data_IF_656251228713
#
_entry.id   IF_656251228713
#
_cell.length_a   1.000
_cell.length_b   1.000
_cell.length_c   1.000
_cell.angle_alpha   90.00
_cell.angle_beta   90.00
_cell.angle_gamma   90.00
#
_symmetry.space_group_name_H-M   'P 1'
#
loop_
_entity.id
_entity.type
_entity.pdbx_description
1 polymer ?
#
# COMPACT_ATOMS: atom_id res chain seq x y z
N UNK A 1 -46.72 -11.81 -49.43
CA UNK A 1 -46.08 -12.88 -49.41
C UNK A 1 -44.68 -12.90 -48.42
N UNK A 2 -44.67 -13.37 -47.17
CA UNK A 2 -43.84 -12.91 -46.35
C UNK A 2 -43.41 -14.23 -45.85
N UNK A 3 -41.81 -14.02 -45.38
CA UNK A 3 -41.49 -15.17 -44.84
C UNK A 3 -41.03 -14.57 -43.45
N UNK A 4 -41.64 -15.15 -42.25
CA UNK A 4 -41.63 -15.30 -40.91
C UNK A 4 -40.52 -16.17 -40.30
N UNK A 5 -39.69 -15.24 -39.70
CA UNK A 5 -38.20 -15.45 -38.78
C UNK A 5 -39.00 -16.68 -37.69
N UNK A 6 -38.73 -17.94 -37.30
CA UNK A 6 -38.55 -18.22 -35.91
C UNK A 6 -37.72 -19.33 -35.88
N UNK A 7 -37.34 -19.04 -34.39
CA UNK A 7 -36.23 -20.08 -33.91
C UNK A 7 -35.39 -20.96 -34.16
N UNK A 8 -33.68 -21.10 -33.42
CA UNK A 8 -32.82 -21.80 -33.74
C UNK A 8 -32.24 -21.67 -32.28
N UNK A 9 -33.53 -22.45 -30.91
CA UNK A 9 -32.44 -22.88 -30.08
C UNK A 9 -31.44 -22.22 -29.54
N UNK A 10 -30.88 -21.90 -27.75
CA UNK A 10 -29.84 -21.63 -27.00
C UNK A 10 -29.22 -22.67 -26.79
N UNK A 11 -27.84 -22.55 -27.23
CA UNK A 11 -27.04 -23.65 -26.98
C UNK A 11 -25.94 -23.02 -25.34
N UNK A 12 -26.17 -23.95 -24.12
CA UNK A 12 -26.05 -23.33 -23.18
C UNK A 12 -24.25 -24.11 -22.51
N UNK A 13 -23.56 -23.54 -22.54
CA UNK A 13 -21.92 -23.91 -22.11
C UNK A 13 -22.04 -23.93 -21.08
N UNK A 14 -21.95 -25.15 -20.36
CA UNK A 14 -22.01 -25.50 -19.31
C UNK A 14 -19.58 -25.29 -18.99
N UNK A 15 -19.47 -24.30 -17.94
CA UNK A 15 -18.11 -24.53 -18.01
C UNK A 15 -17.56 -25.17 -16.57
N UNK A 16 -17.04 -26.45 -17.33
CA UNK A 16 -15.85 -27.24 -16.55
C UNK A 16 -14.97 -26.41 -15.95
N UNK A 17 -14.78 -27.01 -14.66
CA UNK A 17 -13.74 -26.92 -13.89
C UNK A 17 -12.52 -27.73 -13.98
N UNK A 18 -11.88 -27.27 -14.53
CA UNK A 18 -10.22 -27.81 -14.54
C UNK A 18 -9.44 -27.50 -13.10
N UNK A 19 -8.93 -28.18 -12.74
CA UNK A 19 -7.79 -28.18 -11.89
C UNK A 19 -6.55 -27.26 -12.08
N UNK A 20 -5.81 -26.97 -11.22
CA UNK A 20 -4.74 -25.76 -11.12
C UNK A 20 -4.08 -27.05 -10.33
N UNK A 21 -3.07 -27.78 -11.19
CA UNK A 21 -2.10 -28.28 -10.40
C UNK A 21 -0.82 -27.25 -9.65
N UNK A 22 -0.96 -27.99 -8.58
CA UNK A 22 0.59 -27.12 -7.70
C UNK A 22 1.62 -27.34 -8.30
N UNK A 23 2.78 -26.40 -8.52
CA UNK A 23 3.80 -26.94 -8.79
C UNK A 23 4.68 -26.57 -7.15
N UNK A 24 4.96 -27.98 -6.94
CA UNK A 24 5.77 -27.92 -5.72
C UNK A 24 7.31 -28.17 -6.04
N UNK A 25 7.98 -27.36 -5.84
CA UNK A 25 9.53 -26.82 -5.78
C UNK A 25 10.23 -27.05 -4.30
N UNK A 26 10.69 -28.14 -4.19
CA UNK A 26 11.30 -28.83 -3.17
C UNK A 26 12.92 -28.12 -2.87
N UNK A 27 12.97 -26.83 -2.28
CA UNK A 27 14.45 -26.44 -2.29
C UNK A 27 15.19 -26.67 -1.55
N UNK A 28 16.17 -27.36 -1.88
CA UNK A 28 17.29 -27.82 -1.18
C UNK A 28 17.70 -27.20 -0.18
N UNK A 29 18.62 -27.37 1.14
CA UNK A 29 19.22 -26.51 1.83
C UNK A 29 20.61 -26.41 1.94
N UNK A 30 21.37 -25.58 1.73
CA UNK A 30 22.73 -25.07 2.18
C UNK A 30 23.15 -25.22 3.47
N UNK A 31 23.76 -26.05 3.71
CA UNK A 31 23.97 -25.80 5.43
C UNK A 31 25.57 -25.51 5.10
N UNK A 32 26.37 -24.19 6.14
CA UNK A 32 27.77 -23.93 6.31
C UNK A 32 27.57 -23.11 7.50
N UNK A 33 27.93 -24.00 8.04
CA UNK A 33 28.97 -23.64 9.73
C UNK A 33 29.94 -23.01 9.48
N UNK A 34 30.52 -21.54 10.36
CA UNK A 34 31.35 -20.67 10.00
C UNK A 34 31.71 -20.25 11.55
N UNK A 35 32.06 -20.80 12.21
CA UNK A 35 33.06 -20.44 13.97
C UNK A 35 34.22 -20.14 13.04
N UNK A 36 35.05 -18.35 13.47
CA UNK A 36 36.13 -17.96 13.76
C UNK A 36 35.53 -16.71 15.00
N UNK A 37 36.81 -17.06 15.74
CA UNK A 37 36.23 -15.90 16.80
C UNK A 37 37.63 -15.22 16.96
N UNK A 38 37.23 -14.03 17.74
CA UNK A 38 38.25 -13.40 18.04
C UNK A 38 37.35 -11.99 19.48
N UNK A 39 38.16 -12.87 20.43
CA UNK A 39 38.22 -11.80 21.45
C UNK A 39 38.69 -10.21 21.73
N UNK A 40 38.16 -9.09 21.77
CA UNK A 40 38.80 -8.45 22.43
C UNK A 40 38.18 -7.24 22.40
N UNK A 41 38.00 -6.26 23.61
CA UNK A 41 37.55 -5.09 23.74
C UNK A 41 36.17 -4.68 22.94
N UNK A 42 35.09 -4.26 24.35
CA UNK A 42 34.23 -3.29 24.17
C UNK A 42 34.29 -2.05 24.18
N UNK A 43 34.77 -1.52 22.70
CA UNK A 43 34.28 -0.03 22.68
C UNK A 43 32.80 0.23 22.81
N UNK A 44 32.45 0.50 23.27
CA UNK A 44 30.94 1.26 23.28
C UNK A 44 31.13 2.36 22.36
N UNK A 45 30.82 2.12 21.12
CA UNK A 45 30.38 3.35 20.11
C UNK A 45 29.14 3.93 20.25
N UNK A 46 29.67 4.51 21.75
CA UNK A 46 27.41 5.17 21.43
C UNK A 46 27.56 6.30 20.23
N UNK A 47 26.97 5.75 19.44
CA UNK A 47 26.85 7.11 18.15
C UNK A 47 25.66 7.72 18.72
N UNK A 48 25.64 9.05 19.18
CA UNK A 48 24.31 9.20 19.36
C UNK A 48 23.32 9.43 18.35
N UNK A 49 22.76 8.47 17.94
CA UNK A 49 21.67 8.73 16.82
C UNK A 49 20.82 9.67 17.09
N UNK A 50 21.02 10.90 17.09
CA UNK A 50 20.38 11.97 16.86
C UNK A 50 19.47 12.12 15.51
N UNK A 51 18.29 11.54 15.76
CA UNK A 51 17.14 11.44 14.81
C UNK A 51 16.96 12.71 15.18
N UNK A 52 17.65 13.84 14.47
CA UNK A 52 16.57 15.10 13.82
C UNK A 52 15.21 14.49 13.26
N UNK A 53 13.76 14.83 13.65
CA UNK A 53 12.66 14.58 12.85
C UNK A 53 12.78 14.76 11.46
N UNK A 54 13.20 14.09 10.67
CA UNK A 54 13.38 14.48 9.58
C UNK A 54 12.03 15.50 8.52
N UNK A 55 12.83 16.81 8.63
CA UNK A 55 11.51 17.84 7.93
C UNK A 55 10.90 17.13 6.99
N UNK A 56 9.62 16.74 7.24
CA UNK A 56 9.00 15.86 6.17
C UNK A 56 8.48 17.08 5.25
N UNK A 57 9.22 16.90 4.22
CA UNK A 57 8.83 17.66 2.85
C UNK A 57 7.43 17.84 2.42
N UNK A 58 6.75 17.14 3.01
CA UNK A 58 5.60 16.76 2.64
C UNK A 58 4.35 17.17 3.37
N UNK A 59 3.21 17.82 2.93
CA UNK A 59 2.19 18.63 4.33
C UNK A 59 1.02 17.30 4.35
N UNK A 60 1.13 16.54 5.45
CA UNK A 60 -0.08 16.03 5.64
C UNK A 60 -1.32 16.54 5.10
N UNK A 61 -1.88 18.01 5.30
CA UNK A 61 -3.18 18.58 4.58
C UNK A 61 -3.39 18.08 3.42
N UNK A 62 -2.20 18.43 2.44
CA UNK A 62 -2.47 17.36 1.10
C UNK A 62 -3.41 15.95 1.07
N UNK A 63 -3.26 15.37 2.37
CA UNK A 63 -3.86 14.14 2.08
C UNK A 63 -5.49 14.52 2.88
N UNK A 64 -6.30 13.60 1.83
CA UNK A 64 -7.42 13.71 2.28
C UNK A 64 -8.18 13.32 3.62
N UNK A 65 -8.94 13.45 4.04
CA UNK A 65 -9.79 12.51 5.54
C UNK A 65 -8.61 12.42 6.52
N UNK A 66 -7.06 12.85 6.26
CA UNK A 66 -5.70 12.65 7.22
C UNK A 66 -6.65 12.64 9.04
N UNK A 67 -7.46 13.58 9.50
CA UNK A 67 -8.02 13.52 10.59
C UNK A 67 -8.71 11.92 11.40
N UNK A 68 -9.45 11.48 9.93
CA UNK A 68 -9.68 9.91 10.46
C UNK A 68 -8.51 9.03 11.32
N UNK A 69 -7.36 9.09 10.44
CA UNK A 69 -6.04 8.63 11.45
C UNK A 69 -5.64 9.74 12.38
N UNK A 70 -5.31 10.76 11.88
CA UNK A 70 -4.49 11.46 13.08
C UNK A 70 -5.40 11.76 14.31
N UNK A 71 -6.91 11.65 14.44
CA UNK A 71 -7.61 11.63 15.68
C UNK A 71 -7.43 10.61 16.68
N UNK A 72 -7.09 9.47 15.98
CA UNK A 72 -6.72 8.27 16.99
C UNK A 72 -5.20 8.61 17.75
N UNK A 73 -4.40 9.36 17.05
CA UNK A 73 -2.48 9.61 17.57
C UNK A 73 -2.57 10.52 18.03
N UNK A 74 -3.62 11.60 17.98
CA UNK A 74 -3.31 13.10 18.11
C UNK A 74 -2.34 14.13 16.84
N UNK A 75 -1.65 12.63 16.10
CA UNK A 75 -0.66 13.19 14.94
C UNK A 75 -0.68 12.39 14.09
N UNK A 76 -0.25 12.25 12.86
CA UNK A 76 0.43 11.49 11.99
C UNK A 76 1.16 10.89 12.48
N UNK A 77 0.57 9.08 12.42
CA UNK A 77 1.71 8.19 12.97
C UNK A 77 2.72 7.88 12.45
N UNK A 78 3.54 7.73 13.60
CA UNK A 78 4.77 6.36 12.50
C UNK A 78 3.53 5.17 12.10
N UNK A 79 4.70 4.67 10.84
CA UNK A 79 4.85 3.26 10.02
C UNK A 79 5.42 2.59 10.50
N UNK A 80 7.06 2.79 11.49
CA UNK A 80 7.67 1.69 12.01
C UNK A 80 7.14 0.74 12.16
N UNK A 81 7.58 -0.21 11.77
CA UNK A 81 7.22 -1.58 11.55
C UNK A 81 5.72 -2.02 11.64
N UNK A 82 5.24 -1.25 11.02
CA UNK A 82 3.71 -1.51 10.20
C UNK A 82 3.54 -2.75 9.55
N UNK A 83 2.44 -3.42 9.74
CA UNK A 83 2.20 -4.46 9.24
C UNK A 83 1.01 -4.22 7.84
N UNK A 84 1.29 -4.32 6.28
CA UNK A 84 0.59 -4.54 5.27
C UNK A 84 -0.21 -5.74 5.01
N UNK A 85 -1.69 -5.55 5.72
CA UNK A 85 -2.50 -6.89 5.72
C UNK A 85 -3.11 -7.22 4.21
N UNK A 86 -3.31 -5.99 3.32
CA UNK A 86 -3.87 -6.09 2.02
C UNK A 86 -3.12 -4.78 1.07
N UNK A 87 -2.96 -5.09 0.20
CA UNK A 87 -2.99 -4.43 -1.13
C UNK A 87 -3.87 -4.46 -2.43
N UNK A 88 -4.89 -3.99 -2.97
CA UNK A 88 -5.85 -4.20 -4.28
C UNK A 88 -5.15 -2.76 -5.12
N UNK A 89 -5.53 -3.60 -6.36
CA UNK A 89 -5.30 -2.54 -7.47
C UNK A 89 -6.05 -2.62 -8.20
N UNK A 90 -6.85 -1.41 -8.74
CA UNK A 90 -7.92 -1.25 -9.71
C UNK A 90 -7.36 -0.41 -10.74
N UNK A 91 -7.37 -1.06 -12.01
CA UNK A 91 -6.98 -0.67 -12.78
C UNK A 91 -7.56 0.88 -13.19
N UNK A 92 -8.60 0.79 -13.19
CA UNK A 92 -10.17 1.82 -13.46
C UNK A 92 -10.78 1.03 -14.43
N UNK A 93 -11.51 2.14 -14.93
CA UNK A 93 -12.37 1.98 -16.35
C UNK A 93 -12.43 2.99 -17.14
N UNK A 94 -11.65 3.15 -18.74
CA UNK A 94 -11.54 4.34 -19.34
C UNK A 94 -12.37 3.48 -20.99
N UNK A 95 -13.38 4.67 -20.81
CA UNK A 95 -13.68 4.18 -22.53
C UNK A 95 -13.22 4.51 -23.39
N UNK A 96 -13.49 4.14 -24.48
CA UNK A 96 -12.67 4.04 -25.67
C UNK A 96 -13.42 5.34 -26.50
N UNK A 97 -12.16 5.86 -26.65
CA UNK A 97 -12.52 7.54 -27.78
C UNK A 97 -11.58 8.73 -27.02
N UNK A 98 -12.40 9.57 -27.21
CA UNK A 98 -12.56 10.70 -26.41
C UNK A 98 -12.41 10.85 -24.55
N UNK A 99 -11.74 11.63 -24.36
CA UNK A 99 -12.16 11.64 -22.48
C UNK A 99 -13.31 11.69 -21.95
N UNK A 100 -13.80 10.78 -21.28
CA UNK A 100 -15.26 11.12 -20.67
C UNK A 100 -15.21 11.65 -19.12
N UNK A 101 -15.91 12.23 -18.48
CA UNK A 101 -16.18 12.31 -16.86
C UNK A 101 -16.47 10.80 -16.36
N UNK A 102 -16.59 9.73 -17.15
CA UNK A 102 -17.05 8.29 -16.64
C UNK A 102 -15.52 8.05 -16.81
N UNK A 103 -14.63 8.28 -16.77
CA UNK A 103 -13.27 7.44 -16.79
C UNK A 103 -13.26 7.74 -15.72
N UNK A 104 -12.42 6.53 -14.95
CA UNK A 104 -11.58 6.25 -13.63
C UNK A 104 -10.40 6.01 -13.97
N UNK A 105 -9.63 6.12 -13.38
CA UNK A 105 -8.31 6.01 -13.63
C UNK A 105 -7.78 4.86 -12.30
N UNK A 106 -6.27 4.44 -12.60
CA UNK A 106 -6.16 3.22 -11.52
C UNK A 106 -5.86 3.76 -10.35
N UNK A 107 -6.36 2.87 -9.05
CA UNK A 107 -6.66 2.98 -7.81
C UNK A 107 -6.09 2.44 -7.12
N UNK A 108 -5.12 2.43 -6.29
CA UNK A 108 -4.46 1.11 -5.33
C UNK A 108 -5.24 1.67 -3.73
N UNK A 109 -5.47 0.39 -3.22
CA UNK A 109 -6.13 0.48 -1.68
C UNK A 109 -4.93 -0.33 -1.09
N UNK A 110 -4.91 0.48 -0.15
CA UNK A 110 -3.65 -0.56 0.98
C UNK A 110 -4.19 -0.09 2.67
N UNK A 111 -4.27 -1.95 3.64
CA UNK A 111 -4.83 -1.91 4.81
C UNK A 111 -3.25 -2.11 5.19
N UNK A 112 -3.10 -1.39 6.25
CA UNK A 112 -2.13 -1.01 7.21
C UNK A 112 -2.10 -0.90 8.44
N UNK A 113 -1.57 -2.31 9.26
CA UNK A 113 -1.63 -2.29 10.87
C UNK A 113 -0.55 -1.69 11.26
N UNK A 114 -1.55 -0.30 11.88
CA UNK A 114 -0.35 0.60 12.59
C UNK A 114 -0.22 0.21 14.47
N UNK A 115 1.22 0.09 14.36
CA UNK A 115 1.59 -0.85 15.90
C UNK A 115 1.21 0.28 17.10
N UNK A 116 0.93 -0.03 18.15
CA UNK A 116 0.81 0.91 18.76
C UNK A 116 2.44 1.38 20.05
N UNK A 117 2.79 0.11 19.74
CA UNK A 117 4.01 -0.19 20.51
C UNK A 117 5.17 0.91 19.53
N UNK A 118 5.02 1.33 18.59
CA UNK A 118 5.99 2.15 17.80
C UNK A 118 5.70 3.94 18.02
N UNK A 119 4.77 4.60 18.91
CA UNK A 119 3.84 5.41 18.86
C UNK A 119 4.42 5.81 20.23
N UNK A 120 5.28 7.03 20.47
CA UNK A 120 5.86 6.99 21.57
C UNK A 120 5.20 7.69 22.90
N UNK A 121 4.11 8.38 22.46
CA UNK A 121 2.91 9.06 23.01
C UNK A 121 1.23 8.13 23.48
N UNK A 122 1.17 7.48 23.16
CA UNK A 122 -0.18 6.79 22.08
C UNK A 122 -0.52 5.91 23.54
N UNK A 123 -1.40 5.32 24.09
CA UNK A 123 -1.52 3.94 24.70
C UNK A 123 -2.83 3.99 24.52
N UNK A 124 -3.77 4.05 23.14
CA UNK A 124 -4.79 3.26 22.58
C UNK A 124 -4.35 2.06 22.00
N UNK A 125 -4.93 0.96 21.38
CA UNK A 125 -5.25 -0.08 20.72
C UNK A 125 -4.45 0.26 19.56
N UNK A 126 -3.99 -0.81 18.61
CA UNK A 126 -3.66 -0.65 17.20
C UNK A 126 -4.57 -0.33 16.42
N UNK A 127 -4.36 0.18 15.13
CA UNK A 127 -5.41 0.78 14.78
C UNK A 127 -4.89 -0.10 13.09
N UNK A 128 -6.16 -0.57 12.47
CA UNK A 128 -5.84 -0.52 10.76
C UNK A 128 -6.07 0.55 10.15
N UNK A 129 -5.40 0.96 9.47
CA UNK A 129 -5.55 2.41 8.24
C UNK A 129 -5.44 1.94 6.95
N UNK A 130 -6.85 2.27 6.20
CA UNK A 130 -7.42 2.04 4.82
C UNK A 130 -6.83 3.59 4.36
N UNK A 131 -6.03 2.99 3.50
CA UNK A 131 -5.63 4.38 2.66
C UNK A 131 -5.61 3.65 0.90
N UNK A 132 -5.98 4.96 0.60
CA UNK A 132 -6.40 4.72 -1.07
C UNK A 132 -5.11 6.11 -1.61
N UNK A 133 -4.74 5.64 -3.11
CA UNK A 133 -4.08 6.31 -3.62
C UNK A 133 -4.47 6.18 -5.51
N UNK A 134 -5.10 7.82 -5.34
CA UNK A 134 -5.67 8.12 -6.45
C UNK A 134 -4.99 8.39 -7.97
N UNK A 135 -5.19 7.73 -8.80
CA UNK A 135 -4.65 8.38 -10.24
C UNK A 135 -3.32 7.98 -10.35
N UNK A 136 -2.90 6.56 -10.18
CA UNK A 136 -1.72 5.97 -9.74
C UNK A 136 -1.55 5.79 -11.32
N UNK A 137 -0.16 6.03 -11.35
CA UNK A 137 0.69 6.68 -12.96
C UNK A 137 1.71 5.18 -12.50
N UNK A 138 2.27 4.86 -11.63
CA UNK A 138 2.68 3.48 -11.83
C UNK A 138 2.91 3.29 -10.57
N UNK A 139 3.21 1.91 -10.52
CA UNK A 139 2.81 0.86 -9.03
C UNK A 139 3.91 -0.36 -9.44
N UNK A 140 5.33 -0.59 -8.53
CA UNK A 140 6.00 -1.53 -8.08
C UNK A 140 5.67 -2.18 -7.04
N UNK A 141 5.45 -3.72 -6.80
CA UNK A 141 6.02 -4.92 -6.10
C UNK A 141 6.71 -5.58 -6.03
N UNK A 142 7.53 -5.74 -5.07
CA UNK A 142 8.34 -7.04 -4.67
C UNK A 142 7.89 -7.50 -3.54
N UNK A 143 7.74 -9.04 -3.60
CA UNK A 143 7.26 -9.67 -2.67
C UNK A 143 5.95 -9.43 -1.95
N UNK A 144 5.26 -10.41 -1.49
CA UNK A 144 4.33 -9.95 -0.39
C UNK A 144 4.06 -11.60 0.08
N UNK A 145 3.81 -11.99 1.00
CA UNK A 145 4.11 -13.16 2.08
C UNK A 145 3.56 -12.72 3.10
N UNK A 146 3.76 -14.30 4.53
CA UNK A 146 3.10 -14.46 5.43
C UNK A 146 2.87 -13.40 6.40
N UNK A 147 4.25 -12.54 6.19
CA UNK A 147 4.60 -11.50 7.28
C UNK A 147 5.10 -10.20 6.42
N UNK A 148 4.33 -9.13 6.38
CA UNK A 148 4.73 -8.13 5.59
C UNK A 148 4.56 -6.51 6.00
N UNK A 149 5.72 -7.02 7.34
CA UNK A 149 6.34 -6.00 7.68
C UNK A 149 7.09 -4.83 7.05
N UNK A 150 6.88 -3.66 7.31
CA UNK A 150 7.57 -2.56 6.51
C UNK A 150 8.22 -1.69 8.06
N UNK A 151 9.37 -1.21 7.49
CA UNK A 151 10.31 -0.20 8.65
C UNK A 151 9.72 1.03 8.04
N UNK A 152 9.58 1.38 7.21
CA UNK A 152 8.55 2.49 7.35
C UNK A 152 7.59 3.14 6.03
N UNK A 153 6.58 4.19 5.95
CA UNK A 153 5.65 4.15 4.99
C UNK A 153 6.20 5.98 5.05
N UNK A 154 6.89 6.24 3.54
CA UNK A 154 7.37 7.28 3.21
C UNK A 154 6.70 7.68 2.27
N UNK A 155 6.53 9.51 2.40
CA UNK A 155 5.89 9.81 1.02
C UNK A 155 6.54 11.39 0.74
N UNK A 156 6.99 11.40 -0.56
CA UNK A 156 7.79 12.31 -1.27
C UNK A 156 6.61 13.27 -1.94
N UNK A 157 6.91 14.38 -2.24
CA UNK A 157 6.64 15.16 -3.57
C UNK A 157 7.63 15.01 -4.51
N UNK A 158 6.73 14.86 -6.16
CA UNK A 158 7.75 15.28 -7.30
C UNK A 158 7.20 16.40 -7.97
N UNK A 159 7.61 17.47 -7.99
CA UNK A 159 7.03 18.68 -9.19
C UNK A 159 6.86 17.95 -10.23
N UNK A 160 5.66 18.20 -11.39
CA UNK A 160 5.01 18.06 -12.36
C UNK A 160 5.03 19.01 -13.86
N UNK A 161 5.73 20.41 -13.36
CA UNK A 161 5.91 21.07 -14.16
C UNK A 161 4.69 22.34 -14.31
N UNK A 162 4.75 23.21 -15.50
CA UNK A 162 3.47 24.19 -14.91
C UNK A 162 2.46 23.67 -16.28
N UNK A 163 1.24 24.34 -16.33
CA UNK A 163 0.21 24.29 -17.24
C UNK A 163 0.75 25.88 -18.40
N UNK A 164 0.37 25.83 -19.45
CA UNK A 164 0.57 26.57 -20.03
C UNK A 164 0.32 28.19 -20.11
N UNK A 165 -0.77 28.16 -18.74
CA UNK A 165 -1.18 29.23 -17.70
C UNK A 165 0.52 29.67 -17.47
N UNK A 166 1.64 28.93 -16.69
CA UNK A 166 2.55 29.19 -16.51
C UNK A 166 2.34 28.88 -14.28
N UNK A 167 1.16 28.36 -14.23
CA UNK A 167 0.78 27.96 -12.79
C UNK A 167 1.32 26.80 -12.84
N UNK A 168 1.66 26.11 -11.46
CA UNK A 168 2.43 24.83 -11.01
C UNK A 168 1.27 23.63 -11.06
N UNK A 169 1.81 22.68 -11.68
CA UNK A 169 0.53 21.47 -11.87
C UNK A 169 1.31 20.76 -10.25
N UNK A 170 -0.29 20.01 -9.95
CA UNK A 170 -0.13 19.20 -8.61
C UNK A 170 0.88 18.30 -8.61
N UNK A 171 1.31 18.32 -8.03
CA UNK A 171 2.94 17.50 -7.82
C UNK A 171 2.30 16.24 -7.57
N UNK A 172 3.41 15.14 -8.03
CA UNK A 172 2.92 13.97 -7.59
C UNK A 172 3.61 13.50 -6.25
N UNK A 173 2.41 12.38 -5.73
CA UNK A 173 3.29 11.54 -4.57
C UNK A 173 4.37 10.46 -4.76
N UNK A 174 5.32 10.23 -4.33
CA UNK A 174 5.88 9.14 -4.20
C UNK A 174 5.62 8.37 -2.75
N UNK A 175 5.19 7.26 -2.96
CA UNK A 175 4.66 6.85 -1.44
C UNK A 175 5.54 5.40 -1.53
N UNK A 176 6.29 5.39 -0.49
CA UNK A 176 7.07 3.98 -0.69
C UNK A 176 6.97 3.16 0.80
N UNK A 177 6.90 1.53 0.81
CA UNK A 177 6.59 0.60 1.71
C UNK A 177 7.81 -0.03 1.91
N UNK A 178 8.63 0.95 2.72
CA UNK A 178 10.54 0.28 3.23
C UNK A 178 10.66 -0.94 3.42
N UNK A 179 11.07 -2.03 3.12
CA UNK A 179 10.82 -3.04 3.52
C UNK A 179 11.31 -3.82 4.57
N UNK A 180 10.41 -4.19 5.25
CA UNK A 180 11.09 -4.79 6.67
C UNK A 180 11.43 -6.36 6.14
N UNK A 181 10.37 -7.13 6.22
CA UNK A 181 9.78 -8.43 5.81
C UNK A 181 8.68 -8.33 5.24
N UNK A 182 9.24 -9.62 3.89
CA UNK A 182 8.13 -9.70 2.76
C UNK A 182 8.04 -9.33 1.84
N UNK A 183 7.28 -7.61 1.98
CA UNK A 183 6.90 -6.45 1.21
C UNK A 183 8.04 -5.49 0.80
N UNK A 184 7.85 -5.24 -0.48
CA UNK A 184 8.66 -3.48 -0.34
C UNK A 184 7.62 -3.20 -1.86
N UNK A 185 7.31 -1.97 -1.48
CA UNK A 185 5.97 -1.66 -2.76
C UNK A 185 6.62 0.02 -2.78
N UNK A 186 6.55 0.46 -4.11
CA UNK A 186 6.98 2.25 -4.17
C UNK A 186 5.02 2.46 -5.32
N UNK A 187 4.86 3.29 -4.97
CA UNK A 187 3.64 4.03 -6.44
C UNK A 187 4.39 5.84 -6.75
N UNK A 188 3.36 5.80 -7.53
CA UNK A 188 3.09 7.64 -7.85
C UNK A 188 1.90 7.51 -8.13
N UNK A 189 1.50 9.08 -7.77
CA UNK A 189 0.00 8.78 -7.20
C UNK A 189 0.03 10.41 -7.09
N UNK A 190 -1.51 11.02 -7.56
CA UNK A 190 -1.93 12.13 -7.71
C UNK A 190 -2.60 12.64 -6.26
N UNK A 191 -3.20 11.31 -5.49
CA UNK A 191 -3.94 12.05 -4.29
C UNK A 191 -3.77 10.63 -3.53
N UNK A 192 -3.92 11.02 -2.28
CA UNK A 192 -3.92 10.48 -0.98
C UNK A 192 -4.88 10.30 -0.26
N UNK A 193 -5.77 9.53 0.25
CA UNK A 193 -7.32 9.13 1.24
C UNK A 193 -6.75 8.36 2.13
N UNK A 194 -7.46 8.77 3.64
CA UNK A 194 -7.55 8.38 4.18
C UNK A 194 -9.13 7.54 4.65
N UNK A 195 -9.18 6.22 3.67
CA UNK A 195 -10.68 5.69 3.33
C UNK A 195 -11.10 5.73 5.13
N UNK A 196 -10.20 4.36 6.12
CA UNK A 196 -10.59 3.98 7.28
C UNK A 196 -9.54 3.95 8.07
N UNK A 197 -9.84 4.41 9.28
CA UNK A 197 -8.98 3.93 10.54
C UNK A 197 -9.83 3.58 11.68
N UNK A 198 -9.60 2.56 11.81
CA UNK A 198 -10.19 1.68 12.97
C UNK A 198 -9.35 1.08 14.04
N UNK A 199 -9.81 0.97 15.53
CA UNK A 199 -8.85 0.51 16.47
C UNK A 199 -9.39 -0.90 15.93
N UNK A 200 -8.02 -2.02 16.12
CA UNK A 200 -7.96 -3.20 16.41
C UNK A 200 -8.13 -3.85 18.04
N UNK A 201 -9.59 -4.57 18.34
CA UNK A 201 -10.11 -5.03 19.20
C UNK A 201 -9.62 -5.81 19.53
N UNK A 202 -9.30 -6.69 20.42
CA UNK A 202 -8.83 -8.41 21.10
C UNK A 202 -8.23 -9.05 19.59
N UNK A 203 -6.83 -8.05 19.05
CA UNK A 203 -6.73 -8.75 17.93
C UNK A 203 -6.75 -9.36 16.55
N UNK A 204 -8.49 -8.94 16.60
CA UNK A 204 -9.28 -9.26 15.47
C UNK A 204 -9.28 -8.04 14.45
N UNK A 205 -8.42 -8.09 13.28
CA UNK A 205 -8.93 -7.35 12.26
C UNK A 205 -10.40 -6.87 11.71
N UNK A 206 -10.68 -5.71 11.36
CA UNK A 206 -11.55 -5.02 10.91
C UNK A 206 -12.05 -6.29 9.46
N UNK A 207 -13.24 -5.83 8.86
CA UNK A 207 -13.45 -6.76 8.04
C UNK A 207 -12.90 -5.37 6.72
N UNK A 208 -12.27 -5.96 5.51
CA UNK A 208 -11.35 -5.36 4.33
C UNK A 208 -13.06 -5.10 3.85
N UNK A 209 -13.43 -3.83 3.03
CA UNK A 209 -13.89 -3.60 2.28
C UNK A 209 -13.59 -2.89 0.98
N UNK A 210 -13.91 -3.55 -0.15
CA UNK A 210 -12.98 -2.99 -1.42
C UNK A 210 -14.51 -2.30 -1.83
N UNK A 211 -14.41 -1.55 -2.36
CA UNK A 211 -15.43 -0.88 -3.67
C UNK A 211 -15.77 -1.30 -5.01
#
# INVERSE_FOLDING_TARGET
MDPQVDEMLVGQSVWSRREVESVRLTLARPSVAGQCGLRGRRARCTVPYRREPARMSFDIASILHHHRLTSHFGRWPSFHDAEVIDLHLWRGQIAPGDWSESNCLPVATASILVLRATQIDWRGPDVLATLRFHDVDSFRLDGFDGINQIVDLTISTEARGHFSSGEALPPHHIVSFERGVGLAAQLRCLGIEVVAAEPVVEGRLPRLTYP
#
